data_IF_430630455559
#
_entry.id   IF_430630455559
#
_cell.length_a   1.000
_cell.length_b   1.000
_cell.length_c   1.000
_cell.angle_alpha   90.00
_cell.angle_beta   90.00
_cell.angle_gamma   90.00
#
_symmetry.space_group_name_H-M   'P 1'
#
loop_
_entity.id
_entity.type
_entity.pdbx_description
1 polymer ?
#
# COMPACT_ATOMS: atom_id res chain seq x y z
N UNK A 1 -37.93 2.37 12.23
CA UNK A 1 -36.90 2.57 11.00
C UNK A 1 -35.34 2.94 11.33
N UNK A 2 -34.39 1.94 11.28
CA UNK A 2 -33.17 2.41 11.31
C UNK A 2 -32.19 3.11 10.68
N UNK A 3 -32.17 4.93 11.13
CA UNK A 3 -31.46 5.37 10.19
C UNK A 3 -29.74 4.83 10.38
N UNK A 4 -29.16 4.44 9.13
CA UNK A 4 -27.71 4.31 9.25
C UNK A 4 -27.55 5.16 8.50
N UNK A 5 -26.71 5.48 9.84
CA UNK A 5 -25.64 6.85 9.41
C UNK A 5 -24.32 6.08 8.43
N UNK A 6 -23.95 7.23 7.20
CA UNK A 6 -23.06 6.81 6.66
C UNK A 6 -21.46 6.63 7.36
N UNK A 7 -21.42 5.36 7.48
CA UNK A 7 -19.85 5.25 7.99
C UNK A 7 -19.07 6.12 7.19
N UNK A 8 -18.38 7.29 8.23
CA UNK A 8 -17.55 7.99 7.70
C UNK A 8 -16.18 6.91 7.27
N UNK A 9 -15.62 6.53 6.16
CA UNK A 9 -14.55 6.32 5.83
C UNK A 9 -13.36 7.01 6.46
N UNK A 10 -12.89 6.29 7.33
CA UNK A 10 -11.49 6.78 8.17
C UNK A 10 -10.79 7.21 6.95
N UNK A 11 -10.10 6.51 6.13
CA UNK A 11 -9.37 6.25 5.08
C UNK A 11 -10.12 7.09 3.93
N UNK A 12 -8.90 7.53 2.41
CA UNK A 12 -9.66 7.46 0.89
C UNK A 12 -9.74 6.35 0.30
N UNK A 13 -10.98 6.59 -0.78
CA UNK A 13 -10.89 5.09 -1.26
C UNK A 13 -9.78 5.15 -1.83
N UNK A 14 -8.61 5.66 -2.50
CA UNK A 14 -7.20 5.55 -2.71
C UNK A 14 -6.47 5.05 -1.44
N UNK A 15 -6.05 4.78 -0.41
CA UNK A 15 -5.75 4.38 0.43
C UNK A 15 -6.74 3.01 0.64
N UNK A 16 -7.53 3.05 0.92
CA UNK A 16 -8.44 1.39 0.49
C UNK A 16 -7.97 0.61 -0.48
N UNK A 17 -7.98 1.11 -2.00
CA UNK A 17 -7.43 0.32 -2.58
C UNK A 17 -5.71 -0.39 -2.27
N UNK A 18 -5.11 0.74 -2.05
CA UNK A 18 -3.75 0.47 -1.71
C UNK A 18 -3.66 -0.44 -0.87
N UNK A 19 -4.45 -0.98 0.30
CA UNK A 19 -4.75 -1.45 1.82
C UNK A 19 -5.02 -2.63 1.04
N UNK A 20 -6.47 -2.74 0.22
CA UNK A 20 -7.08 -4.01 -0.21
C UNK A 20 -5.57 -4.70 -1.07
N UNK A 21 -4.94 -3.96 -2.04
CA UNK A 21 -3.53 -5.01 -2.51
C UNK A 21 -2.76 -5.51 -1.61
N UNK A 22 -2.35 -4.49 -0.33
CA UNK A 22 -1.40 -5.26 0.59
C UNK A 22 -1.80 -6.28 1.11
N UNK A 23 -3.01 -6.35 1.69
CA UNK A 23 -3.52 -7.55 2.22
C UNK A 23 -4.13 -9.03 1.59
N UNK A 24 -3.97 -8.80 -0.19
CA UNK A 24 -3.93 -9.59 -1.01
C UNK A 24 -2.71 -10.57 -1.48
N UNK A 25 -1.25 -10.08 -0.70
CA UNK A 25 0.16 -10.36 -0.88
C UNK A 25 0.26 -10.84 0.40
N UNK A 26 1.33 -12.03 -0.23
CA UNK A 26 1.86 -12.59 1.06
C UNK A 26 3.17 -13.00 1.81
N UNK A 27 3.56 -12.84 2.69
CA UNK A 27 5.25 -13.33 2.94
C UNK A 27 5.33 -14.59 2.67
N UNK A 28 6.47 -14.90 1.71
CA UNK A 28 7.19 -14.01 1.46
C UNK A 28 6.97 -13.48 -0.11
N UNK A 29 7.32 -12.08 0.00
CA UNK A 29 6.49 -11.10 -1.07
C UNK A 29 7.64 -11.34 -2.47
N UNK A 30 6.49 -11.32 -3.79
CA UNK A 30 7.75 -12.01 -4.92
C UNK A 30 7.71 -10.87 -6.04
N UNK A 31 8.52 -10.70 -6.92
CA UNK A 31 8.94 -9.68 -7.63
C UNK A 31 8.00 -8.78 -8.24
N UNK A 32 6.39 -9.58 -8.62
CA UNK A 32 5.60 -9.33 -9.29
C UNK A 32 4.41 -8.65 -8.65
N UNK A 33 4.61 -9.42 -7.72
CA UNK A 33 3.57 -8.66 -5.96
C UNK A 33 4.08 -7.50 -5.85
N UNK A 34 5.42 -6.95 -5.12
CA UNK A 34 6.39 -5.65 -5.35
C UNK A 34 5.96 -4.95 -6.44
N UNK A 35 6.12 -5.08 -7.44
CA UNK A 35 6.31 -4.40 -8.51
C UNK A 35 5.21 -3.78 -8.48
N UNK A 36 3.63 -4.30 -8.80
CA UNK A 36 2.48 -4.24 -8.93
C UNK A 36 1.83 -3.23 -7.70
N UNK A 37 2.49 -4.01 -6.52
CA UNK A 37 2.19 -2.69 -5.31
C UNK A 37 3.14 -1.07 -5.52
N UNK A 38 3.65 -1.55 -5.86
CA UNK A 38 4.97 -0.30 -6.09
C UNK A 38 4.47 0.77 -7.03
N UNK A 39 3.80 0.20 -8.23
CA UNK A 39 3.15 0.87 -9.53
C UNK A 39 1.93 1.68 -8.56
N UNK A 40 1.29 0.66 -8.01
CA UNK A 40 -0.05 1.47 -7.45
C UNK A 40 0.11 2.53 -6.63
N UNK A 41 0.79 2.15 -5.13
CA UNK A 41 1.57 3.70 -4.79
C UNK A 41 1.70 4.52 -5.38
N UNK A 42 2.67 4.65 -6.33
CA UNK A 42 3.25 5.84 -6.55
C UNK A 42 2.21 6.73 -7.97
N UNK A 43 1.13 5.86 -8.22
CA UNK A 43 0.33 6.07 -8.70
C UNK A 43 -0.90 7.31 -7.55
N UNK A 44 -0.84 6.67 -6.37
CA UNK A 44 -1.97 7.24 -5.52
C UNK A 44 -1.49 7.97 -4.31
N UNK A 45 0.04 8.07 -4.36
CA UNK A 45 0.81 8.67 -3.51
C UNK A 45 0.65 10.43 -3.44
N UNK A 46 0.10 10.83 -4.51
CA UNK A 46 0.04 11.91 -4.64
C UNK A 46 -1.67 12.64 -4.22
N UNK A 47 -2.77 11.70 -4.14
CA UNK A 47 -3.94 11.91 -3.41
C UNK A 47 -3.98 11.51 -1.96
N UNK A 48 -3.02 10.71 -1.32
CA UNK A 48 -3.24 10.46 -0.08
C UNK A 48 -2.91 11.64 0.65
N UNK A 49 -3.49 11.46 2.29
CA UNK A 49 -3.25 12.51 2.84
C UNK A 49 -1.70 12.31 3.84
N UNK A 50 -1.14 12.92 4.49
CA UNK A 50 -0.42 12.81 5.07
C UNK A 50 -0.40 11.94 5.92
N UNK A 51 -1.12 11.61 6.99
CA UNK A 51 -1.59 10.48 7.29
C UNK A 51 -1.47 8.94 6.89
N UNK A 52 -2.05 9.22 5.91
CA UNK A 52 -2.09 7.48 4.71
C UNK A 52 -0.99 7.26 3.82
N UNK A 53 -0.02 8.28 3.92
CA UNK A 53 1.11 8.41 3.18
C UNK A 53 1.96 7.76 4.29
N UNK A 54 2.10 7.91 5.65
CA UNK A 54 2.64 7.77 7.01
C UNK A 54 2.45 5.95 6.86
N UNK A 55 0.97 5.44 6.51
CA UNK A 55 0.76 3.90 6.55
C UNK A 55 1.78 3.23 5.42
N UNK A 56 1.46 3.98 4.35
CA UNK A 56 1.79 3.43 3.25
C UNK A 56 3.03 3.19 3.16
N UNK A 57 3.89 4.10 3.51
CA UNK A 57 5.18 3.94 4.03
C UNK A 57 5.85 2.83 4.85
N UNK A 58 4.70 2.53 6.38
CA UNK A 58 4.73 1.19 6.79
C UNK A 58 4.75 0.31 5.88
N UNK A 59 3.77 0.44 5.20
CA UNK A 59 3.49 -0.89 4.66
C UNK A 59 4.59 -1.31 3.20
N UNK A 60 5.33 -0.36 2.22
CA UNK A 60 6.62 -0.30 2.28
C UNK A 60 7.51 -0.62 2.73
N UNK A 61 7.67 -0.77 3.72
CA UNK A 61 8.62 -1.25 5.05
C UNK A 61 8.98 -2.46 5.16
N UNK A 62 7.15 -2.64 5.70
CA UNK A 62 6.87 -4.82 5.97
C UNK A 62 7.04 -5.25 4.38
N UNK A 63 6.94 -4.61 3.37
CA UNK A 63 7.30 -5.81 2.43
C UNK A 63 8.89 -5.66 1.92
N UNK A 64 9.32 -5.05 2.23
CA UNK A 64 10.88 -4.84 2.57
C UNK A 64 11.66 -5.95 3.31
N UNK A 65 11.24 -5.96 4.71
CA UNK A 65 11.36 -7.13 5.01
C UNK A 65 10.87 -8.68 4.98
N UNK A 66 9.72 -8.65 4.31
CA UNK A 66 9.44 -9.85 3.88
C UNK A 66 9.74 -10.50 2.36
N UNK A 67 10.46 -9.40 1.85
CA UNK A 67 10.71 -9.79 0.82
C UNK A 67 11.49 -11.11 0.22
N UNK A 68 10.99 -12.55 -0.85
CA UNK A 68 11.73 -13.14 -1.33
C UNK A 68 13.21 -12.99 -1.13
N UNK A 69 13.19 -11.98 -2.12
CA UNK A 69 14.88 -11.60 -2.33
C UNK A 69 15.32 -10.36 -1.94
N UNK A 70 16.07 -9.90 -1.43
CA UNK A 70 16.64 -8.40 -1.25
C UNK A 70 16.92 -7.71 -2.76
N UNK A 71 17.01 -8.11 -3.86
CA UNK A 71 17.60 -7.65 -5.29
C UNK A 71 15.87 -6.81 -5.41
N UNK A 72 14.54 -7.42 -4.83
CA UNK A 72 13.54 -6.79 -5.21
C UNK A 72 13.09 -5.45 -3.96
N UNK A 73 14.01 -5.43 -3.61
CA UNK A 73 13.91 -3.91 -2.58
C UNK A 73 14.15 -2.56 -4.10
N UNK A 74 14.92 -2.85 -4.44
CA UNK A 74 14.93 -1.99 -5.60
C UNK A 74 14.00 -1.49 -6.29
N UNK A 75 12.78 -2.89 -6.41
CA UNK A 75 11.66 -1.97 -7.34
C UNK A 75 10.81 -0.58 -6.05
N UNK A 76 11.06 -0.86 -4.89
CA UNK A 76 10.57 -0.47 -3.98
C UNK A 76 10.66 1.26 -3.94
N UNK A 77 12.09 1.45 -3.73
CA UNK A 77 13.14 2.61 -4.12
C UNK A 77 13.25 3.41 -5.12
N UNK A 78 12.38 4.14 -6.05
CA UNK A 78 12.21 4.32 -6.90
C UNK A 78 11.81 5.67 -6.65
N UNK A 79 12.10 5.79 -5.14
CA UNK A 79 11.50 7.62 -4.78
C UNK A 79 12.81 8.00 -4.79
N UNK A 80 12.87 8.94 -5.79
CA UNK A 80 14.22 9.89 -6.42
C UNK A 80 13.89 11.34 -6.35
#
# INVERSE_FOLDING_TARGET
>A
MSTIRPVKYLYTQDFDKLASVFTQIDPPYKEDDVRSFSKLYRSLYKALTQEEKQYAERMVDLIIEGLEKRENAALLSGVN
#
